data_IF_484086265627
#
_entry.id   IF_484086265627
#
_cell.length_a   1.000
_cell.length_b   1.000
_cell.length_c   1.000
_cell.angle_alpha   90.00
_cell.angle_beta   90.00
_cell.angle_gamma   90.00
#
_symmetry.space_group_name_H-M   'P 1'
#
loop_
_entity.id
_entity.type
_entity.pdbx_description
1 polymer ?
#
# COMPACT_ATOMS: atom_id res chain seq x y z
N UNK A 1 102.61 -98.13 1.35
CA UNK A 1 102.49 -99.52 1.78
C UNK A 1 102.27 -100.37 0.37
N UNK A 2 103.70 -101.74 0.25
CA UNK A 2 103.13 -102.03 -0.73
C UNK A 2 102.69 -103.53 -0.58
N UNK A 3 101.42 -103.93 -1.44
CA UNK A 3 101.14 -105.34 -0.84
C UNK A 3 102.11 -106.43 -1.85
N UNK A 4 101.91 -107.17 -1.06
CA UNK A 4 102.89 -108.53 -1.52
C UNK A 4 102.11 -109.27 -2.85
N UNK A 5 103.61 -109.32 -3.65
CA UNK A 5 103.17 -109.76 -5.28
C UNK A 5 103.02 -111.82 -4.75
N UNK A 6 102.29 -112.39 -3.95
CA UNK A 6 101.96 -114.06 -3.94
C UNK A 6 101.96 -114.84 -5.19
N UNK A 7 102.82 -115.69 -5.47
CA UNK A 7 103.18 -116.13 -6.81
C UNK A 7 101.92 -117.67 -7.08
N UNK A 8 101.30 -117.84 -7.11
CA UNK A 8 99.91 -118.93 -6.83
C UNK A 8 100.25 -119.81 -8.44
N UNK A 9 100.31 -120.69 -8.08
CA UNK A 9 101.02 -121.98 -8.57
C UNK A 9 99.58 -122.55 -9.54
N UNK A 10 100.00 -122.30 -10.60
CA UNK A 10 99.20 -122.96 -12.39
C UNK A 10 98.79 -124.42 -12.10
N UNK A 11 97.24 -124.49 -11.68
CA UNK A 11 96.97 -125.79 -11.88
C UNK A 11 96.47 -126.07 -13.39
N UNK A 12 97.64 -126.90 -14.03
CA UNK A 12 97.11 -127.26 -15.49
C UNK A 12 95.74 -128.18 -15.80
N UNK A 13 94.27 -127.26 -15.68
CA UNK A 13 93.18 -128.10 -16.06
C UNK A 13 93.50 -128.93 -17.64
N UNK A 14 92.98 -130.02 -17.42
CA UNK A 14 92.80 -130.84 -18.06
C UNK A 14 91.90 -130.28 -19.68
N UNK A 15 92.24 -131.05 -21.37
CA UNK A 15 91.64 -130.21 -22.16
C UNK A 15 89.93 -130.77 -21.96
N UNK A 16 88.98 -131.37 -21.35
CA UNK A 16 87.73 -131.83 -20.73
C UNK A 16 87.50 -130.66 -20.21
N UNK A 17 88.54 -129.97 -18.90
CA UNK A 17 88.22 -128.72 -17.83
C UNK A 17 87.82 -127.48 -18.63
N UNK A 18 88.89 -127.41 -19.85
CA UNK A 18 89.13 -126.32 -20.68
C UNK A 18 87.45 -126.29 -21.50
N UNK A 19 87.21 -126.95 -21.65
CA UNK A 19 85.83 -127.06 -22.75
C UNK A 19 84.16 -126.45 -21.49
N UNK A 20 84.90 -127.47 -20.30
CA UNK A 20 83.36 -127.26 -19.33
C UNK A 20 83.77 -125.41 -18.70
N UNK A 21 84.88 -125.08 -18.49
CA UNK A 21 85.06 -123.89 -17.72
C UNK A 21 84.90 -123.00 -19.09
N UNK A 22 85.35 -123.13 -20.37
CA UNK A 22 84.91 -121.62 -21.64
C UNK A 22 83.36 -121.58 -22.03
N UNK A 23 82.65 -123.13 -21.72
CA UNK A 23 81.85 -122.86 -22.04
C UNK A 23 80.74 -122.38 -20.59
N UNK A 24 81.44 -122.75 -19.47
CA UNK A 24 80.62 -122.05 -18.16
C UNK A 24 81.25 -120.70 -18.07
N UNK A 25 82.09 -120.35 -18.91
CA UNK A 25 82.61 -118.83 -18.71
C UNK A 25 81.66 -117.95 -19.75
N UNK A 26 81.50 -118.79 -21.27
CA UNK A 26 80.92 -118.04 -22.34
C UNK A 26 79.06 -118.44 -21.66
N UNK A 27 78.90 -119.21 -20.90
CA UNK A 27 77.13 -119.40 -20.62
C UNK A 27 77.26 -118.31 -19.43
N UNK A 28 77.96 -118.18 -18.07
CA UNK A 28 78.44 -117.30 -17.41
C UNK A 28 78.09 -115.82 -17.88
N UNK A 29 79.14 -115.35 -19.16
CA UNK A 29 79.12 -114.37 -19.66
C UNK A 29 78.06 -114.23 -20.67
N UNK A 30 77.10 -114.69 -21.22
CA UNK A 30 76.19 -114.87 -21.91
C UNK A 30 74.93 -114.61 -20.95
N UNK A 31 74.83 -115.35 -19.85
CA UNK A 31 73.58 -114.86 -18.81
C UNK A 31 74.02 -113.46 -18.08
N UNK A 32 75.13 -112.84 -17.91
CA UNK A 32 75.53 -111.48 -17.37
C UNK A 32 75.19 -110.78 -18.23
N UNK A 33 75.18 -111.15 -19.94
CA UNK A 33 74.99 -110.23 -20.42
C UNK A 33 73.31 -109.97 -20.96
N UNK A 34 73.04 -111.27 -20.71
CA UNK A 34 71.20 -111.61 -20.52
C UNK A 34 70.81 -110.45 -19.33
N UNK A 35 71.45 -110.61 -18.04
CA UNK A 35 71.35 -110.05 -17.02
C UNK A 35 71.52 -108.64 -16.99
N UNK A 36 72.49 -107.89 -17.66
CA UNK A 36 72.95 -106.51 -17.57
C UNK A 36 72.21 -106.08 -18.84
N UNK A 37 71.48 -106.66 -19.75
CA UNK A 37 70.63 -106.44 -20.89
C UNK A 37 69.08 -105.94 -20.57
N UNK A 38 68.76 -106.71 -19.50
CA UNK A 38 67.38 -107.14 -18.34
C UNK A 38 67.79 -105.68 -17.66
N UNK A 39 68.73 -105.56 -16.39
CA UNK A 39 69.09 -104.19 -15.69
C UNK A 39 68.86 -103.27 -16.77
N UNK A 40 69.59 -103.12 -17.48
CA UNK A 40 69.73 -102.18 -19.00
C UNK A 40 67.97 -101.60 -19.71
N UNK A 41 67.38 -102.19 -19.67
CA UNK A 41 66.03 -102.38 -20.43
C UNK A 41 64.55 -102.31 -19.03
N UNK A 42 65.10 -102.73 -17.56
CA UNK A 42 64.42 -102.31 -16.45
C UNK A 42 64.36 -100.73 -16.00
N UNK A 43 66.32 -100.38 -15.97
CA UNK A 43 66.20 -99.02 -15.50
C UNK A 43 66.03 -98.31 -16.95
N UNK A 44 65.80 -98.53 -18.17
CA UNK A 44 65.30 -97.72 -19.38
C UNK A 44 63.45 -97.64 -18.98
N UNK A 45 63.31 -98.33 -18.51
CA UNK A 45 61.56 -98.91 -18.62
C UNK A 45 61.67 -98.08 -17.07
N UNK A 46 62.00 -98.42 -15.99
CA UNK A 46 61.75 -97.21 -14.97
C UNK A 46 62.43 -96.02 -15.20
N UNK A 47 63.17 -95.66 -16.37
CA UNK A 47 63.21 -94.17 -16.66
C UNK A 47 62.31 -93.40 -17.39
N UNK A 48 61.68 -94.32 -18.69
CA UNK A 48 60.66 -94.23 -18.93
C UNK A 48 59.89 -93.90 -18.04
N UNK A 49 59.33 -94.63 -17.45
CA UNK A 49 57.90 -94.34 -16.37
C UNK A 49 58.15 -92.67 -15.49
N UNK A 50 59.40 -92.97 -15.06
CA UNK A 50 59.86 -91.79 -14.14
C UNK A 50 59.39 -90.91 -15.09
N UNK A 51 60.09 -90.50 -16.30
CA UNK A 51 59.97 -89.69 -17.21
C UNK A 51 58.46 -88.91 -17.49
N UNK A 52 57.66 -90.01 -17.64
CA UNK A 52 56.01 -90.11 -17.81
C UNK A 52 55.54 -89.90 -16.83
N UNK A 53 56.06 -89.92 -15.52
CA UNK A 53 55.03 -89.73 -14.23
C UNK A 53 55.94 -87.79 -13.98
N UNK A 54 56.90 -87.86 -13.98
CA UNK A 54 57.31 -86.52 -14.27
C UNK A 54 56.59 -85.38 -15.33
N UNK A 55 56.12 -85.66 -16.12
CA UNK A 55 55.59 -85.58 -17.40
C UNK A 55 54.30 -85.00 -17.13
N UNK A 56 53.45 -86.39 -16.75
CA UNK A 56 51.67 -86.33 -16.03
C UNK A 56 51.91 -84.92 -14.93
N UNK A 57 52.81 -84.74 -13.93
CA UNK A 57 53.18 -83.94 -12.76
C UNK A 57 53.24 -82.62 -13.35
N UNK A 58 53.72 -82.27 -14.31
CA UNK A 58 53.97 -81.32 -14.98
C UNK A 58 53.00 -80.84 -15.72
N UNK A 59 52.33 -81.16 -16.22
CA UNK A 59 50.78 -81.35 -16.93
C UNK A 59 50.15 -80.97 -16.09
N UNK A 60 49.85 -81.45 -15.11
CA UNK A 60 49.12 -81.59 -13.46
C UNK A 60 49.12 -80.17 -12.82
N UNK A 61 50.10 -79.59 -12.64
CA UNK A 61 50.43 -78.67 -12.22
C UNK A 61 50.27 -77.07 -13.52
N UNK A 62 50.75 -77.52 -14.69
CA UNK A 62 50.12 -76.26 -15.78
C UNK A 62 48.23 -76.70 -15.48
N UNK A 63 47.56 -77.60 -15.91
CA UNK A 63 46.00 -77.39 -15.43
C UNK A 63 45.63 -76.84 -14.31
N UNK A 64 46.06 -77.04 -13.40
CA UNK A 64 46.11 -76.21 -12.05
C UNK A 64 46.18 -75.07 -11.97
N UNK A 65 47.61 -74.56 -12.29
CA UNK A 65 47.72 -73.17 -12.47
C UNK A 65 46.76 -72.36 -13.66
N UNK A 66 46.34 -73.07 -14.76
CA UNK A 66 44.77 -72.56 -15.45
C UNK A 66 43.86 -72.35 -14.61
N UNK A 67 43.57 -73.38 -14.07
CA UNK A 67 42.31 -72.90 -12.85
C UNK A 67 42.09 -72.02 -12.14
N UNK A 68 43.23 -72.25 -11.32
CA UNK A 68 43.49 -70.92 -10.55
C UNK A 68 43.23 -69.56 -11.04
N UNK A 69 43.90 -69.38 -12.53
CA UNK A 69 43.85 -68.88 -13.45
C UNK A 69 42.54 -68.12 -13.77
N UNK A 70 41.79 -69.17 -13.65
CA UNK A 70 40.62 -69.03 -14.74
C UNK A 70 39.25 -69.01 -13.54
N UNK A 71 39.56 -69.17 -12.19
CA UNK A 71 38.96 -68.41 -11.22
C UNK A 71 39.35 -67.03 -10.76
N UNK A 72 40.57 -66.73 -10.52
CA UNK A 72 40.97 -65.29 -10.69
C UNK A 72 40.43 -64.37 -11.11
N UNK A 73 40.06 -65.07 -12.96
CA UNK A 73 39.59 -63.93 -14.02
C UNK A 73 38.21 -64.07 -13.84
N UNK A 74 37.65 -65.24 -13.39
CA UNK A 74 36.01 -65.09 -12.99
C UNK A 74 35.74 -64.18 -11.76
N UNK A 75 36.40 -64.32 -10.80
CA UNK A 75 36.41 -63.33 -9.70
C UNK A 75 36.56 -61.92 -9.69
N UNK A 76 37.43 -61.81 -11.04
CA UNK A 76 37.49 -60.30 -11.41
C UNK A 76 36.36 -59.96 -12.24
N UNK A 77 35.95 -60.58 -13.32
CA UNK A 77 34.57 -60.71 -14.15
C UNK A 77 33.24 -59.80 -12.89
N UNK A 78 33.10 -60.73 -11.39
CA UNK A 78 32.13 -60.54 -10.74
C UNK A 78 32.26 -59.46 -10.27
N UNK A 79 33.48 -58.94 -9.70
CA UNK A 79 33.85 -57.49 -9.28
C UNK A 79 34.24 -56.65 -9.82
N UNK A 80 33.69 -56.35 -11.28
CA UNK A 80 33.69 -55.49 -12.24
C UNK A 80 32.05 -55.76 -12.50
N UNK A 81 31.30 -56.60 -12.44
CA UNK A 81 30.01 -57.00 -12.53
C UNK A 81 29.10 -55.93 -11.19
N UNK A 82 29.52 -55.84 -10.44
CA UNK A 82 29.08 -55.41 -9.45
C UNK A 82 29.89 -53.57 -8.84
N UNK A 83 31.15 -53.65 -9.80
CA UNK A 83 31.09 -52.03 -9.76
C UNK A 83 30.20 -51.17 -10.95
N UNK A 84 30.40 -52.14 -12.02
CA UNK A 84 29.04 -51.83 -12.74
C UNK A 84 28.04 -51.41 -12.44
N UNK A 85 27.16 -52.45 -11.86
CA UNK A 85 25.82 -52.30 -11.46
C UNK A 85 25.97 -51.08 -9.85
N UNK A 86 27.22 -51.01 -9.65
CA UNK A 86 26.73 -49.61 -8.29
C UNK A 86 26.89 -48.43 -8.92
N UNK A 87 27.81 -48.39 -9.83
CA UNK A 87 27.94 -47.41 -10.54
C UNK A 87 26.90 -47.35 -11.55
N UNK A 88 25.71 -47.53 -12.10
CA UNK A 88 24.52 -48.26 -12.70
C UNK A 88 23.14 -46.88 -11.55
N UNK A 89 23.75 -47.55 -10.29
CA UNK A 89 22.48 -46.99 -9.28
C UNK A 89 22.98 -45.68 -9.21
N UNK A 90 24.02 -45.60 -8.92
CA UNK A 90 24.39 -44.18 -8.20
C UNK A 90 23.88 -43.31 -9.82
N UNK A 91 23.93 -43.55 -11.01
CA UNK A 91 23.71 -43.08 -11.88
C UNK A 91 22.46 -42.37 -11.79
N UNK A 92 21.55 -43.64 -12.07
CA UNK A 92 20.15 -43.46 -11.54
C UNK A 92 19.31 -42.91 -10.31
N UNK A 93 20.31 -42.69 -9.19
CA UNK A 93 20.07 -42.32 -7.96
C UNK A 93 20.48 -40.44 -8.22
N UNK A 94 20.99 -40.33 -9.21
CA UNK A 94 21.48 -38.75 -9.53
C UNK A 94 20.72 -38.39 -10.61
N UNK A 95 19.83 -39.11 -11.71
CA UNK A 95 18.79 -38.48 -12.05
C UNK A 95 17.38 -38.36 -11.40
N UNK A 96 17.24 -39.50 -10.36
CA UNK A 96 16.07 -39.14 -9.16
C UNK A 96 16.18 -37.68 -8.89
N UNK A 97 17.35 -37.59 -8.12
CA UNK A 97 18.00 -36.12 -7.68
C UNK A 97 17.07 -34.84 -8.28
N UNK A 98 17.81 -35.25 -9.96
CA UNK A 98 17.71 -34.36 -10.82
C UNK A 98 16.31 -34.13 -10.91
N UNK A 99 15.37 -35.15 -11.43
CA UNK A 99 14.10 -34.79 -11.67
C UNK A 99 12.94 -34.52 -10.40
N UNK A 100 13.53 -34.75 -9.27
CA UNK A 100 12.64 -34.03 -7.97
C UNK A 100 13.42 -32.66 -7.85
N UNK A 101 14.59 -32.23 -7.92
CA UNK A 101 14.60 -30.90 -7.85
C UNK A 101 13.55 -30.19 -9.16
N UNK A 102 14.23 -30.66 -10.20
CA UNK A 102 12.97 -29.90 -11.34
C UNK A 102 11.54 -30.05 -11.22
N UNK A 103 11.05 -31.19 -10.26
CA UNK A 103 10.13 -31.23 -9.92
C UNK A 103 9.41 -30.25 -9.10
N UNK A 104 10.49 -29.92 -7.95
CA UNK A 104 9.81 -28.46 -6.89
C UNK A 104 10.18 -27.35 -7.60
N UNK A 105 10.99 -26.99 -8.63
CA UNK A 105 11.37 -25.75 -8.87
C UNK A 105 9.73 -25.58 -9.78
N UNK A 106 9.01 -26.48 -10.54
CA UNK A 106 8.22 -26.43 -10.99
C UNK A 106 6.59 -26.23 -9.90
N UNK A 107 6.74 -26.52 -9.09
CA UNK A 107 5.36 -25.98 -8.29
C UNK A 107 5.83 -24.46 -7.72
N UNK A 108 6.94 -24.64 -7.29
CA UNK A 108 7.45 -23.21 -6.70
C UNK A 108 6.87 -22.07 -8.09
N UNK A 109 7.05 -22.40 -9.36
CA UNK A 109 6.69 -21.75 -10.32
C UNK A 109 5.53 -21.38 -10.66
N UNK A 110 4.80 -22.48 -10.24
CA UNK A 110 3.28 -22.49 -10.18
C UNK A 110 2.22 -21.89 -9.40
N UNK A 111 3.13 -22.00 -8.00
CA UNK A 111 2.93 -21.07 -6.70
C UNK A 111 3.02 -19.48 -6.92
N UNK A 112 3.85 -19.22 -7.12
CA UNK A 112 4.53 -17.85 -7.78
C UNK A 112 3.29 -16.95 -8.69
N UNK A 113 3.12 -17.78 -10.09
CA UNK A 113 2.38 -17.73 -10.71
C UNK A 113 0.68 -17.78 -10.21
N UNK A 114 0.00 -18.14 -9.14
CA UNK A 114 -0.84 -18.61 -8.65
C UNK A 114 -1.13 -17.25 -7.81
N UNK A 115 -0.05 -16.83 -6.73
CA UNK A 115 0.13 -15.54 -5.98
C UNK A 115 -0.14 -14.47 -6.60
N UNK A 116 0.32 -14.34 -8.10
CA UNK A 116 0.46 -13.29 -9.05
C UNK A 116 -0.56 -12.92 -8.99
N UNK A 117 -1.77 -13.84 -10.21
CA UNK A 117 -3.09 -14.24 -10.17
C UNK A 117 -3.86 -13.89 -9.27
N UNK A 118 -3.70 -14.02 -7.72
CA UNK A 118 -4.77 -13.63 -6.27
C UNK A 118 -4.48 -12.35 -6.36
N UNK A 119 -3.12 -11.70 -6.42
CA UNK A 119 -2.62 -10.36 -6.49
C UNK A 119 -3.59 -9.34 -7.87
N UNK A 120 -3.40 -9.91 -8.71
CA UNK A 120 -4.55 -9.22 -10.05
C UNK A 120 -5.81 -9.23 -9.15
N UNK A 121 -6.57 -10.73 -9.23
CA UNK A 121 -7.75 -10.50 -8.94
C UNK A 121 -8.18 -9.40 -7.65
N UNK A 122 -7.53 -9.07 -6.39
CA UNK A 122 -7.44 -8.18 -5.55
C UNK A 122 -7.65 -7.36 -6.11
N UNK A 123 -6.49 -6.79 -7.03
CA UNK A 123 -5.92 -5.50 -7.50
C UNK A 123 -7.51 -4.68 -8.35
N UNK A 124 -7.76 -6.10 -9.13
CA UNK A 124 -9.40 -5.75 -9.99
C UNK A 124 -10.76 -5.49 -9.28
N UNK A 125 -10.32 -6.08 -8.18
CA UNK A 125 -11.73 -6.28 -7.27
C UNK A 125 -11.43 -4.57 -6.55
N UNK A 126 -10.57 -3.84 -5.96
CA UNK A 126 -10.35 -2.54 -6.09
C UNK A 126 -10.62 -1.75 -6.77
N UNK A 127 -10.11 -2.02 -8.01
CA UNK A 127 -10.49 -1.09 -8.88
C UNK A 127 -12.27 -1.06 -9.16
N UNK A 128 -12.75 -2.26 -9.49
CA UNK A 128 -14.47 -2.42 -9.02
C UNK A 128 -15.18 -0.98 -8.21
N UNK A 129 -14.62 -1.73 -7.05
CA UNK A 129 -15.20 -0.56 -5.45
C UNK A 129 -14.67 0.70 -5.91
N UNK A 130 -13.66 1.00 -6.37
CA UNK A 130 -13.46 2.69 -6.92
C UNK A 130 -14.07 3.20 -7.63
N UNK A 131 -14.48 2.48 -9.21
CA UNK A 131 -15.55 2.75 -9.64
C UNK A 131 -17.21 2.99 -9.03
N UNK A 132 -17.55 2.27 -7.93
CA UNK A 132 -18.38 2.31 -7.62
C UNK A 132 -18.65 3.48 -6.88
N UNK A 133 -17.57 3.70 -6.06
CA UNK A 133 -17.91 5.12 -5.15
C UNK A 133 -17.56 6.11 -6.33
N UNK A 134 -16.69 6.16 -7.48
CA UNK A 134 -16.89 7.49 -8.35
C UNK A 134 -18.18 7.98 -9.09
N UNK A 135 -19.09 7.02 -8.78
CA UNK A 135 -20.20 6.67 -9.32
C UNK A 135 -21.68 7.50 -8.35
N UNK A 136 -20.85 6.74 -7.13
CA UNK A 136 -21.70 7.30 -6.02
C UNK A 136 -21.53 8.91 -5.58
N UNK A 137 -20.37 8.94 -5.54
CA UNK A 137 -19.62 10.58 -5.75
C UNK A 137 -20.47 11.45 -6.55
N UNK A 138 -20.32 10.64 -7.92
CA UNK A 138 -21.46 11.96 -9.16
C UNK A 138 -22.45 11.64 -9.11
N UNK A 139 -23.22 11.26 -8.43
CA UNK A 139 -24.59 11.30 -8.03
C UNK A 139 -25.06 12.26 -6.96
N UNK A 140 -23.93 12.25 -6.17
CA UNK A 140 -24.26 12.96 -4.57
C UNK A 140 -23.86 14.52 -5.57
N UNK A 141 -22.91 14.76 -6.08
CA UNK A 141 -22.76 16.25 -6.40
C UNK A 141 -24.30 16.15 -7.91
N UNK A 142 -24.62 15.24 -9.20
CA UNK A 142 -25.65 15.75 -9.55
C UNK A 142 -26.60 16.06 -9.25
N UNK A 143 -27.32 15.58 -7.70
CA UNK A 143 -28.33 15.74 -6.82
C UNK A 143 -28.03 17.23 -5.85
N UNK A 144 -26.77 17.05 -5.32
CA UNK A 144 -26.47 18.51 -4.91
C UNK A 144 -26.83 19.52 -5.68
N UNK A 145 -26.10 19.99 -7.06
CA UNK A 145 -26.55 20.89 -8.11
C UNK A 145 -27.99 20.56 -8.53
N UNK A 146 -28.80 19.86 -8.55
CA UNK A 146 -29.79 20.10 -8.57
C UNK A 146 -30.85 20.63 -7.50
N UNK A 147 -30.29 20.85 -6.19
CA UNK A 147 -30.60 21.08 -5.08
C UNK A 147 -30.62 22.63 -4.80
N UNK A 148 -29.71 22.92 -5.53
CA UNK A 148 -28.91 24.39 -5.19
C UNK A 148 -29.56 24.95 -6.41
N UNK A 149 -30.03 24.70 -7.81
CA UNK A 149 -30.95 25.44 -8.83
C UNK A 149 -32.08 25.61 -7.75
N UNK A 150 -32.97 24.65 -7.50
CA UNK A 150 -33.87 24.88 -6.55
C UNK A 150 -34.43 25.89 -5.81
N UNK A 151 -32.81 25.93 -4.70
CA UNK A 151 -32.78 26.83 -3.96
C UNK A 151 -32.53 28.16 -4.51
N UNK A 152 -32.00 28.28 -5.55
CA UNK A 152 -31.99 29.88 -6.21
C UNK A 152 -33.27 30.09 -6.88
N UNK A 153 -33.80 29.21 -7.47
CA UNK A 153 -34.92 29.51 -8.11
C UNK A 153 -36.60 30.08 -6.84
N UNK A 154 -36.09 29.73 -5.70
CA UNK A 154 -37.10 29.33 -4.69
C UNK A 154 -36.34 31.12 -3.80
N UNK A 155 -35.23 31.24 -4.11
CA UNK A 155 -34.91 32.54 -3.66
C UNK A 155 -34.98 33.78 -4.70
N UNK A 156 -35.11 33.29 -5.88
CA UNK A 156 -35.33 34.57 -6.77
C UNK A 156 -36.94 34.39 -6.88
N UNK A 157 -37.91 34.23 -6.55
CA UNK A 157 -39.27 33.76 -6.18
C UNK A 157 -39.38 34.63 -5.32
N UNK A 158 -38.95 34.19 -3.92
CA UNK A 158 -39.04 35.21 -2.56
C UNK A 158 -38.46 37.16 -3.29
N UNK A 159 -37.50 36.99 -3.92
CA UNK A 159 -37.37 38.68 -4.38
C UNK A 159 -38.19 39.15 -4.86
N UNK A 160 -39.44 38.20 -6.36
CA UNK A 160 -40.20 38.93 -6.73
C UNK A 160 -41.42 39.35 -5.83
N UNK A 161 -41.51 38.23 -5.09
CA UNK A 161 -42.39 39.15 -4.28
C UNK A 161 -42.62 39.82 -3.24
N UNK A 162 -41.06 39.83 -2.30
CA UNK A 162 -40.48 40.78 -2.13
C UNK A 162 -40.89 42.50 -2.39
N UNK A 163 -40.32 42.49 -4.08
CA UNK A 163 -40.32 43.97 -4.78
C UNK A 163 -41.72 44.04 -4.85
N UNK A 164 -42.77 43.03 -4.91
CA UNK A 164 -44.05 43.47 -5.21
C UNK A 164 -44.90 44.17 -4.42
N UNK A 165 -44.37 43.36 -3.07
CA UNK A 165 -45.22 44.00 -1.73
C UNK A 165 -44.35 45.30 -1.06
N UNK A 166 -43.30 45.38 -1.89
CA UNK A 166 -42.82 46.93 -1.35
C UNK A 166 -43.05 47.88 -2.27
N UNK A 167 -43.58 47.71 -3.28
CA UNK A 167 -44.08 47.92 -4.29
C UNK A 167 -45.77 48.88 -3.71
N UNK A 168 -46.73 47.84 -3.47
CA UNK A 168 -47.78 47.64 -2.57
C UNK A 168 -47.61 48.29 -1.42
N UNK A 169 -46.62 48.73 -0.72
CA UNK A 169 -46.08 49.63 0.76
C UNK A 169 -46.01 50.81 -0.10
N UNK A 170 -45.33 51.06 -1.24
CA UNK A 170 -45.24 52.35 -1.46
C UNK A 170 -46.00 53.22 -1.71
N UNK A 171 -46.99 52.12 -2.81
CA UNK A 171 -48.24 52.74 -3.39
C UNK A 171 -49.13 53.19 -1.88
N UNK A 172 -49.23 52.84 -0.81
CA UNK A 172 -50.04 53.23 0.34
C UNK A 172 -49.19 54.39 1.08
N UNK A 173 -48.57 54.46 1.11
CA UNK A 173 -47.76 54.97 1.69
C UNK A 173 -48.15 56.85 0.69
N UNK A 174 -47.73 56.48 -0.51
CA UNK A 174 -48.12 58.00 -1.23
C UNK A 174 -49.58 58.19 -1.27
N UNK A 175 -50.86 57.40 -1.25
CA UNK A 175 -51.55 57.69 -1.10
C UNK A 175 -52.14 58.05 0.35
N UNK A 176 -51.63 57.79 1.41
CA UNK A 176 -51.82 58.30 2.82
C UNK A 176 -51.11 59.73 2.98
N UNK A 177 -49.94 60.19 2.45
CA UNK A 177 -49.61 61.30 1.97
C UNK A 177 -50.79 62.20 0.98
N UNK A 178 -51.30 61.47 0.09
CA UNK A 178 -51.98 62.49 -0.47
C UNK A 178 -53.25 63.32 0.04
N UNK A 179 -53.56 62.21 1.11
CA UNK A 179 -54.82 62.39 2.24
C UNK A 179 -54.27 63.58 3.33
N UNK A 180 -53.27 63.29 3.53
CA UNK A 180 -52.49 64.65 5.01
C UNK A 180 -52.27 65.61 4.00
N UNK A 181 -51.87 65.68 2.68
CA UNK A 181 -51.24 67.06 2.50
C UNK A 181 -52.33 67.90 1.65
N UNK A 182 -53.27 67.36 1.91
CA UNK A 182 -55.23 67.76 1.61
C UNK A 182 -55.19 69.08 2.07
N UNK A 183 -55.51 70.38 1.47
CA UNK A 183 -55.61 71.54 1.90
C UNK A 183 -56.86 71.65 3.41
N UNK A 184 -57.64 71.07 3.39
CA UNK A 184 -58.46 71.11 4.30
C UNK A 184 -57.98 70.28 5.43
N UNK A 185 -57.31 68.72 5.57
CA UNK A 185 -56.78 67.97 6.45
C UNK A 185 -55.31 69.23 7.20
N UNK A 186 -54.65 69.74 6.16
CA UNK A 186 -53.57 71.06 6.57
C UNK A 186 -54.49 72.32 7.34
N UNK A 187 -55.10 72.65 6.92
CA UNK A 187 -56.11 73.66 8.02
C UNK A 187 -56.84 73.29 9.09
N UNK A 188 -57.29 72.08 9.10
CA UNK A 188 -57.79 71.45 10.23
C UNK A 188 -56.65 71.05 11.48
N UNK A 189 -55.06 70.87 10.73
CA UNK A 189 -54.07 70.58 11.92
C UNK A 189 -53.42 71.71 12.44
N UNK A 190 -54.15 73.03 11.24
CA UNK A 190 -52.68 74.10 12.29
C UNK A 190 -53.54 75.24 12.21
N UNK A 191 -54.39 75.76 13.28
CA UNK A 191 -54.88 76.99 13.66
C UNK A 191 -54.14 77.81 13.87
N UNK A 192 -53.56 78.74 13.75
CA UNK A 192 -52.44 79.60 14.09
C UNK A 192 -52.81 80.88 14.73
N UNK A 193 -54.57 81.10 15.16
CA UNK A 193 -55.48 82.07 15.82
C UNK A 193 -54.66 82.04 17.13
N UNK A 194 -54.85 83.36 17.22
CA UNK A 194 -53.96 83.19 19.02
C UNK A 194 -55.60 83.11 19.38
N UNK A 195 -55.81 82.37 21.02
CA UNK A 195 -57.59 82.47 21.38
C UNK A 195 -57.49 83.55 22.49
N UNK A 196 -56.23 84.79 22.31
CA UNK A 196 -56.66 85.66 22.97
C UNK A 196 -56.60 87.08 22.23
N UNK A 197 -56.16 87.33 21.24
CA UNK A 197 -56.20 88.79 20.64
C UNK A 197 -57.23 88.20 19.41
N UNK A 198 -57.45 86.70 18.83
CA UNK A 198 -58.10 86.76 17.91
C UNK A 198 -57.37 86.89 16.32
N UNK A 199 -55.74 87.34 16.10
CA UNK A 199 -55.09 87.36 15.81
C UNK A 199 -55.42 86.16 14.63
N UNK A 200 -55.51 85.91 13.69
CA UNK A 200 -55.41 84.75 12.90
C UNK A 200 -54.44 84.69 12.39
N UNK A 201 -53.35 85.01 12.21
CA UNK A 201 -52.01 84.57 11.97
C UNK A 201 -50.87 85.66 12.60
N UNK A 202 -51.14 84.96 14.06
CA UNK A 202 -49.77 86.00 14.55
C UNK A 202 -48.20 86.00 14.24
N UNK A 203 -47.36 86.96 14.38
CA UNK A 203 -45.75 86.99 13.59
C UNK A 203 -45.33 85.86 14.33
N UNK A 204 -44.94 86.20 15.68
CA UNK A 204 -44.43 84.74 16.52
C UNK A 204 -45.63 83.88 17.85
N UNK A 205 -45.35 83.19 17.89
CA UNK A 205 -46.27 82.73 18.92
C UNK A 205 -45.17 82.02 19.70
N UNK A 206 -45.70 81.70 21.11
CA UNK A 206 -45.20 81.08 21.78
C UNK A 206 -46.01 79.65 23.19
N UNK A 207 -45.41 79.02 23.00
CA UNK A 207 -45.68 77.97 23.75
C UNK A 207 -46.26 77.52 25.10
N UNK A 208 -46.88 77.56 25.99
CA UNK A 208 -46.83 77.13 26.90
C UNK A 208 -46.18 75.84 27.90
N UNK A 209 -45.21 75.98 28.58
CA UNK A 209 -44.50 74.74 28.84
C UNK A 209 -45.33 74.00 29.65
N UNK A 210 -45.77 73.97 30.36
CA UNK A 210 -46.75 72.99 31.04
C UNK A 210 -48.01 72.29 30.91
N UNK A 211 -48.47 73.15 29.98
CA UNK A 211 -49.80 72.46 28.81
C UNK A 211 -50.28 72.38 27.43
N UNK A 212 -48.77 72.73 26.99
CA UNK A 212 -48.49 72.81 25.57
C UNK A 212 -49.56 73.61 24.83
N UNK A 213 -50.18 74.70 25.47
CA UNK A 213 -51.27 75.32 24.69
C UNK A 213 -50.44 76.28 23.93
N UNK A 214 -50.48 76.65 22.67
CA UNK A 214 -50.18 78.07 22.41
C UNK A 214 -50.87 79.41 21.74
N UNK A 215 -50.15 80.80 22.63
CA UNK A 215 -50.37 81.86 22.09
C UNK A 215 -49.45 82.73 21.17
N UNK A 216 -49.95 84.24 20.97
CA UNK A 216 -49.14 85.05 20.46
C UNK A 216 -47.92 85.50 21.60
N UNK A 217 -46.59 85.63 20.60
CA UNK A 217 -45.70 86.40 21.27
C UNK A 217 -46.14 87.50 22.31
N UNK A 218 -46.78 88.22 21.66
CA UNK A 218 -47.16 89.52 22.35
C UNK A 218 -48.28 89.63 23.59
N UNK A 219 -49.09 88.32 23.66
CA UNK A 219 -50.25 87.84 24.02
C UNK A 219 -49.56 87.33 25.49
N UNK A 220 -48.58 86.44 25.21
CA UNK A 220 -47.98 86.08 26.21
C UNK A 220 -47.15 87.07 27.11
N UNK A 221 -46.43 87.73 26.49
CA UNK A 221 -45.17 88.71 26.94
C UNK A 221 -46.27 89.68 28.27
N UNK A 222 -47.71 90.39 27.63
CA UNK A 222 -48.70 91.02 28.32
C UNK A 222 -49.18 89.72 29.83
N UNK A 223 -49.49 88.74 29.34
CA UNK A 223 -49.69 87.83 30.69
C UNK A 223 -48.62 87.50 31.71
N UNK A 224 -47.55 87.38 31.26
CA UNK A 224 -46.42 86.89 31.62
C UNK A 224 -45.47 88.13 32.63
N UNK A 225 -44.16 88.60 33.15
CA UNK A 225 -43.45 89.75 33.14
C UNK A 225 -42.47 89.82 31.88
N UNK A 226 -42.31 90.81 31.28
CA UNK A 226 -41.26 91.17 30.22
C UNK A 226 -39.89 90.36 29.81
N UNK A 227 -39.87 89.81 31.17
CA UNK A 227 -38.43 88.90 31.39
C UNK A 227 -39.14 87.55 31.41
N UNK A 228 -40.07 86.89 31.38
CA UNK A 228 -40.87 85.63 31.40
C UNK A 228 -40.61 85.01 32.73
N UNK A 229 -40.08 85.58 33.77
CA UNK A 229 -39.24 85.01 35.05
C UNK A 229 -40.47 84.60 36.06
N UNK A 230 -41.96 85.31 35.96
CA UNK A 230 -43.08 84.90 37.04
C UNK A 230 -44.22 83.70 36.48
N UNK A 231 -43.84 82.57 37.03
CA UNK A 231 -45.58 81.90 36.71
C UNK A 231 -46.40 82.41 36.34
N UNK A 232 -47.34 82.61 35.17
CA UNK A 232 -49.43 82.72 35.63
C UNK A 232 -49.88 81.65 35.06
N UNK A 233 -50.97 82.24 35.29
CA UNK A 233 -52.70 80.83 34.59
C UNK A 233 -52.20 80.57 33.33
N UNK A 234 -52.12 80.00 32.18
CA UNK A 234 -52.80 79.27 31.01
C UNK A 234 -54.08 80.29 31.04
N UNK A 235 -54.51 80.87 29.97
CA UNK A 235 -55.61 81.15 29.05
C UNK A 235 -56.43 80.40 28.75
N UNK A 236 -56.05 79.36 28.77
CA UNK A 236 -57.07 78.17 28.09
C UNK A 236 -57.49 77.32 28.84
N UNK A 237 -55.89 76.31 29.57
CA UNK A 237 -56.64 75.39 30.87
C UNK A 237 -56.26 76.06 32.08
N UNK A 238 -55.95 76.87 32.29
CA UNK A 238 -55.51 77.95 33.80
C UNK A 238 -54.31 77.36 34.78
N UNK A 239 -53.77 76.17 34.29
CA UNK A 239 -52.42 75.69 34.85
C UNK A 239 -51.25 76.86 34.61
N UNK A 240 -50.73 76.65 35.88
CA UNK A 240 -49.37 77.19 35.97
C UNK A 240 -48.40 77.74 35.20
N UNK A 241 -47.93 78.64 34.37
CA UNK A 241 -47.17 77.76 33.07
C UNK A 241 -46.39 79.26 32.83
N UNK A 242 -45.15 79.04 32.12
CA UNK A 242 -44.00 79.60 31.67
C UNK A 242 -44.43 79.77 30.20
N UNK A 243 -44.04 80.72 29.24
CA UNK A 243 -43.50 80.21 28.10
C UNK A 243 -42.71 80.38 27.51
N UNK A 244 -42.30 79.63 26.25
CA UNK A 244 -41.03 79.62 25.25
C UNK A 244 -41.57 80.53 24.39
N UNK A 245 -41.13 81.42 23.60
CA UNK A 245 -40.88 81.67 22.15
C UNK A 245 -40.73 81.02 20.97
N UNK A 246 -41.76 80.36 20.43
CA UNK A 246 -41.43 79.04 19.43
C UNK A 246 -40.24 80.08 18.27
N UNK A 247 -39.18 79.77 17.54
CA UNK A 247 -38.74 79.72 16.78
C UNK A 247 -39.48 80.02 15.19
N UNK A 248 -39.97 80.80 15.08
CA UNK A 248 -41.17 80.88 13.58
C UNK A 248 -40.02 81.70 13.00
N UNK A 249 -38.91 80.90 12.25
CA UNK A 249 -38.21 81.76 11.28
C UNK A 249 -38.76 82.56 10.01
N UNK A 250 -38.58 83.76 9.70
CA UNK A 250 -39.01 84.82 9.36
C UNK A 250 -38.83 84.13 7.49
N UNK A 251 -39.77 83.61 7.10
CA UNK A 251 -38.90 82.89 5.59
C UNK A 251 -38.71 83.42 4.60
N UNK A 252 -38.46 84.96 4.87
CA UNK A 252 -37.92 86.15 3.95
C UNK A 252 -36.95 86.65 4.03
N UNK A 253 -36.16 85.49 4.40
CA UNK A 253 -34.36 86.15 4.59
C UNK A 253 -33.57 85.12 4.31
N UNK A 254 -33.64 83.63 3.21
CA UNK A 254 -32.71 82.73 3.05
C UNK A 254 -32.81 82.45 1.43
N UNK A 255 -32.89 83.60 0.61
CA UNK A 255 -32.51 82.95 -1.09
C UNK A 255 -31.00 83.49 -1.05
N UNK A 256 -30.36 83.67 0.21
CA UNK A 256 -28.45 84.33 -0.04
C UNK A 256 -27.47 83.23 0.16
N UNK A 257 -28.29 82.26 1.13
CA UNK A 257 -26.99 81.60 1.59
C UNK A 257 -26.67 79.64 1.06
N UNK A 258 -26.18 79.76 0.22
CA UNK A 258 -25.06 78.51 -0.16
C UNK A 258 -25.77 77.22 -0.05
N UNK A 259 -26.23 76.62 -1.05
CA UNK A 259 -25.64 75.36 -1.50
C UNK A 259 -24.46 74.25 -0.90
N UNK A 260 -23.64 74.18 0.39
CA UNK A 260 -22.94 73.45 0.36
C UNK A 260 -23.60 71.90 0.14
N UNK A 261 -23.80 71.86 -1.20
CA UNK A 261 -23.30 70.19 -1.49
C UNK A 261 -22.41 69.36 -0.62
N UNK A 262 -23.00 68.79 0.46
CA UNK A 262 -22.26 67.58 1.05
C UNK A 262 -22.49 66.68 0.07
N UNK A 263 -21.47 66.24 -0.35
CA UNK A 263 -20.91 65.33 -1.60
C UNK A 263 -21.23 64.09 -0.35
N UNK A 264 -21.98 62.72 -0.13
CA UNK A 264 -21.88 61.84 0.15
C UNK A 264 -22.24 61.17 -0.98
N UNK A 265 -20.38 60.73 -0.75
CA UNK A 265 -19.98 59.25 -1.11
C UNK A 265 -20.60 58.57 -0.85
N UNK A 266 -21.70 57.81 -1.23
CA UNK A 266 -22.25 56.39 -0.95
C UNK A 266 -21.63 55.68 -1.39
N UNK A 267 -20.24 54.92 -1.60
CA UNK A 267 -20.03 53.55 -1.66
C UNK A 267 -19.63 53.00 -0.71
N UNK A 268 -20.66 52.38 0.08
CA UNK A 268 -20.18 51.47 1.40
C UNK A 268 -21.44 50.69 1.14
N UNK A 269 -21.90 49.95 0.02
CA UNK A 269 -22.02 48.49 -0.37
C UNK A 269 -21.25 47.55 -0.50
N UNK A 270 -19.87 47.53 -0.05
CA UNK A 270 -18.96 45.99 -0.08
C UNK A 270 -19.31 45.95 1.40
N UNK A 271 -20.15 44.41 1.28
CA UNK A 271 -20.33 43.61 2.23
C UNK A 271 -19.57 42.33 2.12
N UNK A 272 -18.09 43.19 2.47
CA UNK A 272 -16.55 42.38 3.23
C UNK A 272 -17.02 41.45 3.30
N UNK A 273 -16.94 39.98 2.92
CA UNK A 273 -17.05 38.68 3.55
C UNK A 273 -16.06 38.75 4.38
N UNK A 274 -17.17 38.57 5.67
CA UNK A 274 -16.27 38.73 6.69
C UNK A 274 -15.55 36.99 7.36
N UNK A 275 -14.24 37.37 6.90
CA UNK A 275 -12.93 36.41 7.22
C UNK A 275 -13.41 36.13 9.01
N UNK A 276 -13.70 34.91 8.67
CA UNK A 276 -13.88 33.77 9.80
C UNK A 276 -12.79 33.06 9.67
N UNK A 277 -11.97 33.60 10.32
CA UNK A 277 -10.77 33.04 11.05
C UNK A 277 -11.17 31.36 11.10
N UNK A 278 -10.90 30.59 10.19
CA UNK A 278 -10.73 28.94 10.91
C UNK A 278 -10.09 28.87 11.84
N UNK A 279 -10.69 28.21 12.85
CA UNK A 279 -9.68 27.79 14.30
C UNK A 279 -8.77 27.20 13.62
N UNK A 280 -7.23 27.26 14.16
CA UNK A 280 -5.93 26.63 13.48
C UNK A 280 -6.52 25.49 14.61
N UNK A 281 -6.72 24.21 13.83
CA UNK A 281 -6.54 22.60 14.26
C UNK A 281 -5.21 22.83 14.74
N UNK A 282 -4.74 22.84 16.13
CA UNK A 282 -3.29 22.40 16.57
C UNK A 282 -3.15 21.32 16.12
N UNK A 283 -1.44 20.90 15.29
CA UNK A 283 -1.11 19.78 15.03
C UNK A 283 -1.28 18.75 16.25
N UNK A 284 -1.45 17.94 16.35
CA UNK A 284 -1.51 16.98 17.48
C UNK A 284 0.28 16.39 17.56
N UNK A 285 0.75 16.43 17.10
CA UNK A 285 2.58 16.37 16.75
C UNK A 285 3.45 16.19 18.20
N UNK A 286 3.33 16.61 19.35
CA UNK A 286 3.89 17.25 20.45
C UNK A 286 3.19 15.97 21.69
N UNK A 287 2.60 14.83 21.76
CA UNK A 287 2.57 13.91 22.90
C UNK A 287 3.78 13.00 22.34
N UNK A 288 5.04 13.71 22.82
CA UNK A 288 6.16 12.89 23.60
C UNK A 288 6.00 11.99 24.68
N UNK A 289 5.40 10.77 24.83
CA UNK A 289 5.52 10.00 26.27
C UNK A 289 6.87 9.50 26.33
N UNK A 290 7.08 10.56 27.75
CA UNK A 290 8.62 10.04 28.19
C UNK A 290 8.20 8.41 29.25
N UNK A 291 9.20 7.81 28.86
CA UNK A 291 9.11 6.31 29.52
C UNK A 291 8.92 6.37 30.88
#
# INVERSE_FOLDING_TARGET
MKPEHKKGRRNRLTRGQIRKASHEFLSARLKRRIELSKQRREEEKAGKDTNELESEHRERERIEREKEEAKRMELKKEMLEKEEKEAERKVEERKERLIRRWKLREIERIAEVEKETEKQNEINRLKEELRKEEESLRLIRETSAAREKELDEERNELKRVKAEAAAKKAERIEAAKKVDDHPYSLSLLYSRNCSICLSSNPRRRAVMITCGHFTCSLCSEQLGDENGQRPFPCPLCRQSTFYVKTFEEEEMRQETLGTRKRKMNGDDDDVGASSVKSPRIADPSCFSVNK
#
